data_IF_103072109109
#
_entry.id   IF_103072109109
#
_cell.length_a   1.000
_cell.length_b   1.000
_cell.length_c   1.000
_cell.angle_alpha   90.00
_cell.angle_beta   90.00
_cell.angle_gamma   90.00
#
_symmetry.space_group_name_H-M   'P 1'
#
loop_
_entity.id
_entity.type
_entity.pdbx_description
1 polymer ?
#
# COMPACT_ATOMS: atom_id res chain seq x y z
N UNK A 1 -1.42 15.09 -21.87
CA UNK A 1 -0.47 14.26 -20.68
C UNK A 1 -0.35 15.43 -19.37
N UNK A 2 -0.34 16.26 -19.10
CA UNK A 2 -0.16 16.87 -18.30
C UNK A 2 -1.31 17.18 -16.78
N UNK A 3 -2.77 16.59 -17.19
CA UNK A 3 -3.72 16.65 -16.18
C UNK A 3 -3.17 15.47 -15.02
N UNK A 4 -2.47 14.81 -15.34
CA UNK A 4 -2.28 13.53 -14.14
C UNK A 4 -1.60 13.46 -12.77
N UNK A 5 -0.37 14.52 -13.30
CA UNK A 5 0.04 15.06 -12.29
C UNK A 5 -0.25 15.42 -10.79
N UNK A 6 -1.47 16.43 -11.38
CA UNK A 6 -2.39 16.96 -10.02
C UNK A 6 -3.18 15.70 -9.43
N UNK A 7 -3.59 14.67 -9.60
CA UNK A 7 -3.87 13.75 -9.31
C UNK A 7 -3.28 12.65 -8.06
N UNK A 8 -2.32 12.31 -8.60
CA UNK A 8 -0.95 11.99 -7.45
C UNK A 8 -1.21 12.54 -6.13
N UNK A 9 -0.70 14.09 -6.24
CA UNK A 9 -0.90 15.31 -5.25
C UNK A 9 -2.13 14.72 -4.58
N UNK A 10 -3.32 15.25 -4.99
CA UNK A 10 -4.92 14.83 -4.20
C UNK A 10 -4.80 13.57 -3.63
N UNK A 11 -4.57 12.20 -3.96
CA UNK A 11 -4.35 11.06 -3.16
C UNK A 11 -3.72 11.16 -1.98
N UNK A 12 -2.45 12.11 -2.01
CA UNK A 12 -1.57 12.04 -0.93
C UNK A 12 -2.49 13.16 0.17
N UNK A 13 -3.16 13.83 -0.15
CA UNK A 13 -3.65 14.48 0.34
C UNK A 13 -4.44 14.22 2.19
N UNK A 14 -5.31 13.22 1.52
CA UNK A 14 -6.41 12.36 1.81
C UNK A 14 -5.79 11.27 3.00
N UNK A 15 -4.42 10.78 2.29
CA UNK A 15 -3.69 9.83 2.85
C UNK A 15 -3.00 10.73 4.53
N UNK A 16 -2.58 11.43 3.58
CA UNK A 16 -2.06 12.58 4.86
C UNK A 16 -2.75 12.89 5.87
N UNK A 17 -4.02 13.20 6.11
CA UNK A 17 -5.41 13.69 7.05
C UNK A 17 -5.58 12.42 7.61
N UNK A 18 -5.34 11.54 7.28
CA UNK A 18 -5.42 10.17 7.71
C UNK A 18 -4.80 9.22 9.01
N UNK A 19 -3.54 9.61 8.21
CA UNK A 19 -2.00 9.87 8.82
C UNK A 19 -1.95 10.83 10.33
N UNK A 20 -2.51 12.18 9.90
CA UNK A 20 -2.43 13.18 11.03
C UNK A 20 -3.54 13.03 12.21
N UNK A 21 -4.76 12.22 11.24
CA UNK A 21 -5.39 11.51 12.41
C UNK A 21 -4.83 10.42 13.68
N UNK A 22 -4.08 9.14 12.80
CA UNK A 22 -3.69 8.60 13.62
C UNK A 22 -2.44 8.76 14.13
N UNK A 23 -1.43 9.84 13.91
CA UNK A 23 -0.43 10.56 14.96
C UNK A 23 -0.99 11.27 15.74
N UNK A 24 -2.20 12.25 15.93
CA UNK A 24 -2.77 13.06 16.59
C UNK A 24 -3.60 12.30 17.74
N UNK A 25 -3.56 10.96 17.48
CA UNK A 25 -4.55 9.70 18.31
C UNK A 25 -3.55 9.26 18.78
N UNK A 26 -2.03 9.03 18.56
CA UNK A 26 -0.84 8.22 19.62
C UNK A 26 -0.38 9.18 19.95
N UNK A 27 0.02 10.62 19.54
CA UNK A 27 0.67 11.84 20.61
C UNK A 27 -0.53 11.82 21.76
N UNK A 28 -1.81 11.74 21.92
CA UNK A 28 -2.40 12.11 22.71
C UNK A 28 -2.55 10.81 23.76
N UNK A 29 -2.49 9.17 22.64
CA UNK A 29 -2.36 8.32 24.04
C UNK A 29 -1.12 8.50 24.45
N UNK A 30 0.24 8.15 23.57
CA UNK A 30 1.49 8.15 24.22
C UNK A 30 1.29 9.48 26.10
N UNK A 31 0.94 10.49 25.50
CA UNK A 31 0.96 11.44 26.30
C UNK A 31 0.33 11.44 27.56
N UNK A 32 -1.20 10.52 27.69
CA UNK A 32 -2.34 10.33 28.83
C UNK A 32 -1.89 8.78 28.96
N UNK A 33 -1.47 7.97 28.28
CA UNK A 33 -0.39 7.02 29.20
C UNK A 33 0.96 6.98 29.65
N UNK A 34 1.42 7.77 30.06
CA UNK A 34 2.65 8.37 31.07
C UNK A 34 1.64 8.78 32.37
N UNK A 35 0.75 9.46 32.07
CA UNK A 35 0.19 10.09 33.68
C UNK A 35 -0.74 9.35 34.17
N UNK A 36 -0.29 8.30 35.14
CA UNK A 36 -0.93 7.59 35.52
C UNK A 36 -2.10 7.02 35.63
N UNK A 37 -2.57 5.53 35.68
CA UNK A 37 -3.05 4.46 34.97
C UNK A 37 -4.92 4.37 35.33
N UNK A 38 -5.50 5.56 35.05
CA UNK A 38 -6.69 6.19 35.67
C UNK A 38 -7.07 6.45 33.69
N UNK A 39 -7.61 5.92 33.44
CA UNK A 39 -8.74 6.14 31.62
C UNK A 39 -9.80 6.62 32.51
N UNK A 40 -10.11 6.58 33.34
CA UNK A 40 -11.92 7.06 33.73
C UNK A 40 -11.93 8.45 34.25
N UNK A 41 -10.60 9.59 34.55
CA UNK A 41 -10.78 10.76 34.74
C UNK A 41 -10.06 11.38 33.70
N UNK A 42 -10.80 12.17 33.10
CA UNK A 42 -10.68 12.56 31.29
C UNK A 42 -11.28 14.12 32.18
N UNK A 43 -10.59 15.20 31.87
CA UNK A 43 -11.29 16.58 31.82
C UNK A 43 -11.74 16.99 30.87
N UNK A 44 -13.32 17.21 30.89
CA UNK A 44 -14.14 17.63 29.07
C UNK A 44 -13.33 18.41 27.96
N UNK A 45 -11.98 19.16 28.83
CA UNK A 45 -11.89 19.98 27.67
C UNK A 45 -10.63 18.95 26.84
N UNK A 46 -9.84 18.61 27.21
CA UNK A 46 -9.02 17.17 26.65
C UNK A 46 -10.18 16.67 25.65
N UNK A 47 -10.77 16.17 25.87
CA UNK A 47 -11.61 15.49 25.15
C UNK A 47 -12.40 16.01 23.72
N UNK A 48 -12.46 17.26 24.32
CA UNK A 48 -13.27 18.24 23.22
C UNK A 48 -11.87 18.46 22.14
N UNK A 49 -10.83 18.81 22.40
CA UNK A 49 -9.57 19.24 22.11
C UNK A 49 -9.42 17.71 21.45
N UNK A 50 -9.55 15.99 21.23
CA UNK A 50 -9.14 15.38 20.71
C UNK A 50 -10.29 15.10 19.74
N UNK A 51 -11.69 15.25 19.83
CA UNK A 51 -13.05 15.24 19.03
C UNK A 51 -12.60 16.32 18.09
N UNK A 52 -11.97 17.73 18.28
CA UNK A 52 -11.54 18.68 17.16
C UNK A 52 -10.80 17.73 16.19
N UNK A 53 -9.72 17.70 16.93
CA UNK A 53 -8.31 17.09 15.91
C UNK A 53 -8.71 16.12 15.05
N UNK A 54 -9.84 15.14 15.20
CA UNK A 54 -10.34 14.02 14.52
C UNK A 54 -11.52 14.79 13.78
N UNK A 55 -12.20 15.60 14.35
CA UNK A 55 -13.16 16.04 13.73
C UNK A 55 -13.34 16.81 12.57
N UNK A 56 -12.41 18.12 12.64
CA UNK A 56 -11.84 18.94 11.28
C UNK A 56 -11.10 17.71 10.20
N UNK A 57 -10.44 17.10 9.96
CA UNK A 57 -9.15 16.35 8.89
C UNK A 57 -10.26 15.54 8.19
N UNK A 58 -11.59 15.24 9.15
CA UNK A 58 -12.75 14.08 8.69
C UNK A 58 -13.30 15.15 7.68
N UNK A 59 -14.12 16.39 8.31
CA UNK A 59 -14.97 17.25 7.82
C UNK A 59 -14.11 18.27 6.22
N UNK A 60 -13.03 18.21 6.68
CA UNK A 60 -12.18 18.68 5.07
C UNK A 60 -11.92 17.76 4.12
N UNK A 61 -11.77 16.15 4.67
CA UNK A 61 -11.41 15.25 3.46
C UNK A 61 -13.16 15.40 2.89
N UNK A 62 -14.29 14.78 3.86
CA UNK A 62 -15.60 14.41 3.00
C UNK A 62 -16.50 16.02 2.48
N UNK A 63 -15.68 17.48 2.67
CA UNK A 63 -16.15 18.30 1.82
C UNK A 63 -15.02 18.52 0.61
N UNK A 64 -14.09 17.86 0.65
CA UNK A 64 -13.71 17.74 -0.68
C UNK A 64 -14.07 16.75 -1.59
N UNK A 65 -14.16 15.50 -0.84
CA UNK A 65 -14.82 14.45 -1.75
C UNK A 65 -16.17 14.64 -2.60
N UNK A 66 -16.82 15.50 -2.08
CA UNK A 66 -18.23 15.82 -2.34
C UNK A 66 -17.93 17.11 -2.68
N UNK A 67 -17.09 18.27 -3.25
CA UNK A 67 -17.20 19.16 -4.12
C UNK A 67 -16.38 18.30 -4.76
N UNK A 68 -15.39 17.48 -5.13
CA UNK A 68 -14.80 16.76 -6.20
C UNK A 68 -15.90 16.49 -7.05
N UNK A 69 -16.91 15.48 -6.65
CA UNK A 69 -17.78 14.81 -6.37
C UNK A 69 -18.70 15.46 -8.34
N UNK A 70 -19.62 16.54 -7.45
CA UNK A 70 -19.84 17.86 -8.26
C UNK A 70 -19.82 18.02 -9.36
N UNK A 71 -18.28 18.51 -8.95
CA UNK A 71 -17.48 18.71 -10.33
C UNK A 71 -16.82 17.81 -11.51
N UNK A 72 -16.93 16.73 -11.18
CA UNK A 72 -16.65 15.74 -11.91
C UNK A 72 -17.53 14.91 -13.01
N UNK A 73 -18.95 15.08 -12.26
CA UNK A 73 -20.09 14.91 -12.88
C UNK A 73 -20.38 15.51 -13.72
N UNK A 74 -19.94 16.65 -13.69
CA UNK A 74 -20.73 18.15 -14.52
C UNK A 74 -19.91 18.03 -15.99
N UNK A 75 -18.54 17.30 -15.76
CA UNK A 75 -17.76 17.71 -17.22
C UNK A 75 -17.32 16.04 -18.16
N UNK A 76 -18.14 15.06 -17.85
CA UNK A 76 -18.19 14.03 -18.98
C UNK A 76 -19.00 12.49 -18.69
N UNK A 77 -19.92 13.18 -19.53
CA UNK A 77 -20.67 11.52 -19.61
C UNK A 77 -21.07 10.64 -20.53
N UNK A 78 -20.38 11.10 -22.15
CA UNK A 78 -20.19 10.45 -23.15
C UNK A 78 -19.40 9.71 -23.73
N UNK A 79 -18.11 10.55 -23.64
CA UNK A 79 -16.98 9.62 -24.01
C UNK A 79 -16.16 8.89 -23.00
N UNK A 80 -16.71 9.37 -21.92
CA UNK A 80 -16.07 8.52 -20.95
C UNK A 80 -15.81 6.55 -21.29
N UNK A 81 -17.32 6.44 -21.07
CA UNK A 81 -17.19 5.14 -21.17
C UNK A 81 -16.43 3.83 -22.06
N UNK A 82 -16.20 4.65 -23.13
CA UNK A 82 -15.41 4.04 -23.78
C UNK A 82 -14.33 4.15 -23.72
N UNK A 83 -13.56 4.79 -23.15
CA UNK A 83 -12.00 4.90 -22.54
C UNK A 83 -11.81 4.34 -21.29
N UNK A 84 -13.33 4.35 -20.54
CA UNK A 84 -13.16 3.50 -19.20
C UNK A 84 -12.73 1.91 -20.01
N UNK A 85 -13.81 1.18 -20.66
CA UNK A 85 -13.61 0.25 -21.31
C UNK A 85 -12.20 -0.35 -21.53
N UNK A 86 -11.77 0.65 -21.99
CA UNK A 86 -10.20 -0.17 -22.82
C UNK A 86 -9.10 0.32 -21.19
N UNK A 87 -9.53 1.30 -20.45
CA UNK A 87 -8.48 1.38 -19.19
C UNK A 87 -8.75 0.16 -18.48
N UNK A 88 -9.96 -0.13 -18.18
CA UNK A 88 -10.32 -1.17 -17.03
C UNK A 88 -11.14 -2.63 -17.45
N UNK A 89 -11.15 -3.17 -18.39
CA UNK A 89 -11.76 -4.36 -18.89
C UNK A 89 -12.48 -5.22 -17.83
N UNK A 90 -12.37 -5.25 -16.83
CA UNK A 90 -13.02 -6.04 -15.82
C UNK A 90 -14.22 -5.20 -14.62
N UNK A 91 -14.07 -4.23 -15.17
CA UNK A 91 -15.24 -3.47 -14.63
C UNK A 91 -16.34 -3.52 -15.71
N UNK A 92 -16.71 -3.46 -16.74
CA UNK A 92 -17.35 -4.03 -17.47
C UNK A 92 -17.35 -5.32 -17.89
N UNK A 93 -17.03 -6.49 -17.56
CA UNK A 93 -16.98 -7.79 -17.97
C UNK A 93 -18.41 -8.48 -17.31
N UNK A 94 -19.47 -9.06 -17.72
CA UNK A 94 -21.05 -9.68 -17.29
C UNK A 94 -20.39 -10.40 -16.80
N UNK A 95 -19.58 -12.18 -16.58
CA UNK A 95 -19.06 -12.42 -15.74
C UNK A 95 -19.00 -12.21 -14.10
N UNK A 96 -19.71 -12.67 -13.11
CA UNK A 96 -18.65 -11.91 -11.88
C UNK A 96 -17.93 -12.80 -11.39
N UNK A 97 -17.89 -14.12 -11.72
CA UNK A 97 -16.65 -15.15 -11.40
C UNK A 97 -15.39 -14.50 -12.19
N UNK A 98 -15.26 -14.35 -14.08
CA UNK A 98 -14.42 -13.77 -14.29
C UNK A 98 -13.85 -12.41 -13.65
N UNK A 99 -14.91 -11.41 -13.39
CA UNK A 99 -14.26 -10.44 -12.58
C UNK A 99 -13.75 -10.52 -11.30
N UNK A 100 -14.01 -11.65 -10.53
CA UNK A 100 -13.73 -12.03 -9.10
C UNK A 100 -11.94 -12.72 -9.55
N UNK A 101 -12.02 -13.69 -10.12
CA UNK A 101 -10.49 -14.31 -10.70
C UNK A 101 -9.49 -13.23 -10.96
N UNK A 102 -9.86 -12.10 -12.12
CA UNK A 102 -9.44 -11.38 -12.63
C UNK A 102 -9.06 -10.55 -11.86
N UNK A 103 -9.58 -9.49 -10.93
CA UNK A 103 -9.41 -8.44 -9.90
C UNK A 103 -8.39 -9.76 -8.25
N UNK A 104 -8.56 -10.78 -8.14
CA UNK A 104 -7.70 -11.63 -7.32
C UNK A 104 -6.10 -11.29 -7.87
N UNK A 105 -6.04 -12.07 -8.89
CA UNK A 105 -4.66 -11.79 -9.95
C UNK A 105 -4.11 -11.11 -9.76
N UNK A 106 -4.68 -9.46 -10.15
CA UNK A 106 -4.38 -8.29 -10.29
C UNK A 106 -4.15 -7.76 -9.34
N UNK A 107 -4.22 -8.12 -7.79
CA UNK A 107 -3.65 -8.03 -6.72
C UNK A 107 -2.44 -8.89 -6.64
N UNK A 108 -2.36 -10.65 -7.23
CA UNK A 108 -1.19 -10.59 -7.19
C UNK A 108 0.04 -10.33 -8.17
N UNK A 109 -0.33 -9.60 -8.67
CA UNK A 109 0.42 -8.66 -9.99
C UNK A 109 0.90 -7.73 -9.18
N UNK A 110 0.00 -6.95 -8.80
CA UNK A 110 0.57 -5.72 -7.60
C UNK A 110 1.25 -6.13 -6.29
N UNK A 111 0.77 -7.68 -5.81
CA UNK A 111 2.44 -8.02 -4.81
C UNK A 111 3.73 -8.57 -5.60
N UNK A 112 3.74 -9.00 -6.56
CA UNK A 112 5.13 -9.23 -7.56
C UNK A 112 5.54 -8.07 -7.77
N UNK A 113 4.77 -6.75 -8.49
CA UNK A 113 5.67 -5.08 -8.64
C UNK A 113 5.91 -5.10 -7.17
N UNK A 114 5.66 -5.12 -6.27
CA UNK A 114 6.35 -4.81 -4.65
C UNK A 114 7.10 -5.71 -3.86
N UNK A 115 7.20 -6.78 -4.90
CA UNK A 115 8.88 -7.64 -4.48
C UNK A 115 9.76 -7.35 -5.44
N UNK A 116 9.97 -6.82 -6.62
CA UNK A 116 10.34 -7.21 -7.61
C UNK A 116 9.41 -6.11 -8.68
N UNK A 117 9.97 -4.82 -8.80
CA UNK A 117 9.23 -3.33 -9.77
C UNK A 117 9.84 -3.72 -11.16
N UNK A 118 9.95 -4.85 -11.82
CA UNK A 118 10.23 -5.17 -13.38
C UNK A 118 8.95 -6.71 -13.64
N UNK A 119 8.84 -5.89 -14.84
CA UNK A 119 8.70 -5.25 -16.14
C UNK A 119 8.22 -4.00 -15.56
N UNK A 120 8.45 -2.97 -15.42
CA UNK A 120 7.42 -1.40 -15.62
C UNK A 120 6.88 -1.35 -16.75
N UNK A 121 5.26 -0.94 -16.91
CA UNK A 121 4.83 -0.38 -17.89
C UNK A 121 4.32 1.51 -17.84
N UNK A 122 4.60 1.78 -19.28
CA UNK A 122 4.03 2.93 -18.85
C UNK A 122 2.29 3.24 -19.11
N UNK A 123 1.59 2.03 -19.37
CA UNK A 123 0.19 1.74 -19.22
C UNK A 123 -0.11 0.38 -19.40
N UNK A 124 -1.44 0.30 -18.80
CA UNK A 124 -1.77 -1.49 -18.62
C UNK A 124 -3.33 -1.20 -19.07
N UNK A 125 -3.76 -1.16 -20.25
CA UNK A 125 -4.80 -0.94 -21.05
C UNK A 125 -5.40 -2.37 -21.19
N UNK A 126 -6.26 -2.32 -21.92
CA UNK A 126 -7.05 -3.45 -22.91
C UNK A 126 -6.70 -4.68 -21.85
N UNK A 127 -5.57 -4.98 -23.12
CA UNK A 127 -5.76 -7.20 -23.10
C UNK A 127 -3.93 -7.18 -22.81
N UNK A 128 -3.44 -6.25 -21.79
CA UNK A 128 -2.53 -6.14 -21.16
C UNK A 128 -1.81 -7.56 -20.50
N UNK A 129 -3.03 -7.26 -19.56
CA UNK A 129 -3.41 -8.76 -18.75
C UNK A 129 -4.48 -9.36 -19.20
N UNK A 130 -4.89 -10.75 -19.78
CA UNK A 130 -5.65 -11.26 -20.26
C UNK A 130 -6.96 -11.59 -18.72
N UNK A 131 -8.12 -11.53 -19.12
CA UNK A 131 -9.23 -12.21 -17.95
C UNK A 131 -8.69 -13.42 -17.52
N UNK A 132 -8.89 -13.60 -16.64
CA UNK A 132 -9.41 -15.41 -16.39
C UNK A 132 -10.79 -15.49 -16.44
N UNK A 133 -11.20 -16.22 -17.32
CA UNK A 133 -12.10 -16.75 -17.83
C UNK A 133 -12.87 -18.48 -17.30
N UNK A 134 -11.45 -18.88 -16.48
CA UNK A 134 -11.74 -20.27 -16.25
C UNK A 134 -11.07 -20.42 -15.01
N UNK A 135 -11.75 -21.53 -14.00
CA UNK A 135 -11.29 -21.32 -12.52
C UNK A 135 -10.04 -22.39 -13.07
N UNK A 136 -9.90 -23.01 -13.98
CA UNK A 136 -8.80 -23.98 -13.74
C UNK A 136 -7.59 -23.35 -14.43
N UNK A 137 -7.20 -22.11 -14.67
CA UNK A 137 -6.28 -21.17 -14.86
C UNK A 137 -4.81 -21.98 -14.17
N UNK A 138 -4.09 -21.56 -14.42
CA UNK A 138 -2.94 -21.80 -13.19
C UNK A 138 -2.62 -20.38 -12.56
N UNK A 139 -3.10 -19.27 -13.69
CA UNK A 139 -2.68 -17.94 -12.72
C UNK A 139 -3.89 -17.62 -11.54
N UNK A 140 -4.63 -18.31 -11.28
CA UNK A 140 -5.56 -18.77 -9.92
C UNK A 140 -5.21 -19.34 -9.05
N UNK A 141 -3.39 -19.90 -8.72
CA UNK A 141 -3.08 -20.92 -8.10
C UNK A 141 -1.91 -19.82 -7.54
N UNK A 142 -1.77 -18.88 -8.05
CA UNK A 142 -0.83 -17.93 -7.59
C UNK A 142 -1.59 -16.87 -6.87
N UNK A 143 -2.88 -16.58 -7.12
CA UNK A 143 -3.49 -15.78 -6.62
C UNK A 143 -3.97 -16.32 -5.05
N UNK A 144 -4.26 -17.68 -5.17
CA UNK A 144 -4.21 -18.59 -3.74
C UNK A 144 -3.28 -18.03 -3.00
N UNK A 145 -1.84 -18.28 -3.20
CA UNK A 145 -0.63 -18.38 -2.76
C UNK A 145 -0.23 -16.83 -2.36
N UNK A 146 -0.93 -15.70 -3.52
CA UNK A 146 -0.61 -14.27 -3.09
C UNK A 146 -1.50 -14.18 -1.87
N UNK A 147 -2.63 -14.16 -1.67
CA UNK A 147 -3.79 -14.53 -0.43
C UNK A 147 -3.25 -15.56 0.35
N UNK A 148 -2.90 -16.50 0.85
CA UNK A 148 -2.36 -16.80 1.72
C UNK A 148 -1.28 -16.61 2.77
N UNK A 149 0.14 -15.91 1.82
CA UNK A 149 0.90 -15.29 2.22
C UNK A 149 0.67 -13.83 2.61
N UNK A 150 -0.67 -12.99 2.26
CA UNK A 150 -0.57 -11.92 3.12
C UNK A 150 -1.32 -11.91 4.65
N UNK A 151 -2.81 -12.77 4.14
CA UNK A 151 -3.67 -12.78 5.11
C UNK A 151 -3.39 -13.98 6.24
N UNK A 152 -2.35 -14.72 5.77
CA UNK A 152 -2.09 -15.38 7.05
C UNK A 152 -1.36 -14.34 8.19
N UNK A 153 0.00 -13.90 7.81
CA UNK A 153 0.60 -12.60 8.65
C UNK A 153 -0.51 -11.56 9.07
N UNK A 154 -1.60 -11.12 8.16
CA UNK A 154 -2.02 -10.04 8.44
C UNK A 154 -3.48 -10.52 9.68
N UNK A 155 -3.65 -11.57 9.87
CA UNK A 155 -4.74 -12.44 10.66
C UNK A 155 -4.22 -12.97 11.78
N UNK A 156 -2.63 -13.49 12.10
CA UNK A 156 -1.77 -13.29 12.52
C UNK A 156 -1.94 -12.33 13.81
N UNK A 157 -1.28 -11.05 12.83
CA UNK A 157 -0.72 -9.89 13.75
C UNK A 157 -2.09 -9.10 14.16
N UNK A 158 -3.49 -9.07 14.03
CA UNK A 158 -4.62 -8.47 13.97
C UNK A 158 -4.80 -9.50 15.11
N UNK A 159 -4.81 -10.87 15.44
CA UNK A 159 -5.11 -11.82 16.58
C UNK A 159 -3.87 -11.58 17.62
N UNK A 160 -2.82 -11.48 17.50
CA UNK A 160 -1.57 -10.88 18.30
C UNK A 160 -1.78 -10.06 19.06
N UNK A 161 -2.49 -8.73 18.19
CA UNK A 161 -3.02 -7.26 18.65
C UNK A 161 -4.09 -7.23 19.55
N UNK A 162 -4.94 -7.98 19.36
CA UNK A 162 -6.45 -7.97 19.75
C UNK A 162 -6.20 -9.10 21.07
N UNK A 163 -5.36 -9.74 21.10
CA UNK A 163 -4.98 -10.69 22.49
C UNK A 163 -3.42 -9.73 23.09
N UNK A 164 -3.03 -8.99 22.70
CA UNK A 164 -1.50 -8.56 23.31
C UNK A 164 -2.25 -7.53 24.54
N UNK A 165 -3.40 -6.59 24.11
CA UNK A 165 -3.64 -5.70 25.28
C UNK A 165 -4.46 -6.13 26.26
N UNK A 166 -4.81 -7.15 25.67
CA UNK A 166 -5.89 -8.60 27.05
C UNK A 166 -4.57 -9.12 28.01
N UNK A 167 -3.58 -9.93 27.20
CA UNK A 167 -2.82 -10.29 27.77
C UNK A 167 -2.14 -9.17 28.70
N UNK A 168 -1.77 -8.18 28.25
CA UNK A 168 -1.11 -7.14 29.07
C UNK A 168 -2.60 -6.81 30.22
N UNK A 169 -3.19 -6.08 30.37
CA UNK A 169 -4.45 -5.98 31.30
C UNK A 169 -4.82 -7.83 32.21
N UNK A 170 -4.49 -8.88 31.83
CA UNK A 170 -4.46 -10.12 32.77
C UNK A 170 -3.10 -9.88 33.49
N UNK A 171 -1.77 -9.51 32.88
CA UNK A 171 -0.40 -9.99 33.46
C UNK A 171 -0.15 -9.12 34.49
N UNK A 172 -1.48 -7.48 34.15
CA UNK A 172 -1.22 -6.19 34.97
C UNK A 172 -2.15 -6.74 36.09
N UNK A 173 -3.00 -7.31 35.77
CA UNK A 173 -3.77 -7.67 36.92
C UNK A 173 -3.56 -8.47 37.49
N UNK A 174 -3.24 -9.53 37.25
CA UNK A 174 -1.90 -10.95 37.77
C UNK A 174 -1.40 -11.01 38.78
N UNK A 175 -0.11 -10.02 38.51
CA UNK A 175 1.06 -9.14 38.88
C UNK A 175 0.42 -8.47 40.54
N UNK A 176 -0.64 -6.98 39.90
CA UNK A 176 -1.24 -6.24 40.97
C UNK A 176 -2.11 -7.59 42.50
N UNK A 177 -2.55 -8.60 41.99
CA UNK A 177 -2.97 -9.54 42.57
C UNK A 177 -1.91 -10.23 43.81
N UNK A 178 -0.65 -10.27 42.73
CA UNK A 178 0.44 -11.29 43.57
C UNK A 178 1.89 -10.13 44.19
N UNK A 179 1.69 -9.25 44.13
CA UNK A 179 2.86 -8.65 44.89
C UNK A 179 2.91 -6.97 44.83
N UNK A 180 2.71 -6.33 46.05
CA UNK A 180 2.80 -5.27 46.75
C UNK A 180 4.72 -4.78 46.28
N UNK A 181 5.71 -4.83 45.30
CA UNK A 181 6.92 -5.01 45.21
C UNK A 181 7.26 -4.29 43.42
N UNK A 182 7.09 -2.50 44.09
CA UNK A 182 7.89 -2.05 43.00
C UNK A 182 9.18 -2.57 42.00
N UNK A 183 8.50 -3.07 40.82
CA UNK A 183 10.04 -3.61 39.95
C UNK A 183 9.72 -2.99 38.86
N UNK A 184 10.74 -2.43 38.46
CA UNK A 184 10.84 -1.25 37.35
C UNK A 184 10.28 -1.81 35.92
N UNK A 185 9.79 -1.58 35.20
CA UNK A 185 9.58 -2.23 33.78
C UNK A 185 10.59 -2.50 33.26
N UNK A 186 10.69 -3.97 32.90
CA UNK A 186 12.11 -4.72 32.42
C UNK A 186 12.12 -4.01 30.92
N UNK A 187 13.72 -4.26 30.34
CA UNK A 187 13.87 -3.27 28.98
C UNK A 187 13.50 -4.45 28.24
N UNK A 188 13.32 -5.98 28.39
CA UNK A 188 12.75 -6.45 27.21
C UNK A 188 10.84 -6.53 27.24
N UNK A 189 10.37 -5.71 27.84
CA UNK A 189 8.86 -5.78 27.64
C UNK A 189 8.59 -4.59 26.99
N UNK A 190 9.13 -3.44 26.63
CA UNK A 190 9.21 -2.33 25.85
C UNK A 190 9.62 -2.34 24.25
N UNK A 191 10.59 -3.27 24.26
CA UNK A 191 11.31 -3.62 23.21
C UNK A 191 10.32 -4.77 22.49
N UNK A 192 9.45 -5.69 22.92
CA UNK A 192 8.31 -6.56 22.36
C UNK A 192 7.30 -5.74 22.30
N UNK A 193 6.81 -4.58 22.32
CA UNK A 193 6.08 -3.59 22.40
C UNK A 193 6.15 -2.49 21.09
N UNK A 194 7.39 -1.77 21.16
CA UNK A 194 7.54 -1.39 20.03
C UNK A 194 7.64 -2.45 18.67
N UNK A 195 8.39 -3.71 18.72
CA UNK A 195 8.37 -4.93 17.75
C UNK A 195 6.53 -5.19 17.18
N UNK A 196 5.70 -5.33 17.97
CA UNK A 196 4.42 -5.39 17.43
C UNK A 196 3.77 -4.47 17.35
N UNK A 197 4.10 -3.10 17.49
CA UNK A 197 3.50 -1.50 16.66
C UNK A 197 4.60 -1.58 15.25
N UNK A 198 5.59 -2.38 15.14
CA UNK A 198 6.06 -1.50 13.89
C UNK A 198 5.23 -2.84 12.76
N UNK A 199 5.04 -3.65 12.92
CA UNK A 199 4.46 -5.32 12.62
C UNK A 199 2.87 -4.27 12.13
N UNK A 200 2.09 -3.77 13.24
CA UNK A 200 1.08 -3.32 12.73
C UNK A 200 0.76 -2.30 12.04
N UNK A 201 1.89 -1.33 12.21
CA UNK A 201 2.21 -0.02 10.60
C UNK A 201 2.51 -0.59 10.09
N UNK A 202 3.24 -1.56 9.70
CA UNK A 202 3.56 -2.36 8.48
C UNK A 202 2.55 -2.45 7.50
N UNK A 203 1.75 -3.65 8.36
CA UNK A 203 0.35 -3.80 7.58
C UNK A 203 -0.73 -2.75 7.40
N UNK A 204 -0.87 -1.93 8.59
CA UNK A 204 -1.56 -1.21 7.93
C UNK A 204 -1.73 0.04 6.80
N UNK A 205 -0.18 0.30 6.64
CA UNK A 205 -0.16 1.22 5.99
C UNK A 205 0.51 0.01 4.20
N UNK A 206 0.15 -1.08 4.28
CA UNK A 206 0.13 -1.86 3.03
C UNK A 206 -0.93 -2.11 2.75
N UNK A 207 -2.14 -2.20 3.45
CA UNK A 207 -3.28 -2.98 3.17
C UNK A 207 -4.76 -1.18 3.20
N UNK A 208 -4.46 -0.48 4.13
CA UNK A 208 -5.62 0.57 4.19
C UNK A 208 -5.38 1.73 2.76
N UNK A 209 -4.28 1.81 2.33
CA UNK A 209 -4.04 2.79 1.33
C UNK A 209 -4.44 1.84 -0.03
N UNK A 210 -4.35 0.37 -0.32
CA UNK A 210 -4.72 -0.31 -1.02
C UNK A 210 -5.95 -1.11 -1.35
N UNK A 211 -6.77 -0.97 -0.73
CA UNK A 211 -8.29 -0.90 -0.62
C UNK A 211 -8.74 0.15 -1.60
N UNK A 212 -8.63 1.00 -1.58
CA UNK A 212 -9.15 1.73 -2.98
C UNK A 212 -8.93 1.42 -4.11
N UNK A 213 -7.46 1.08 -4.15
CA UNK A 213 -6.81 0.61 -5.33
C UNK A 213 -7.17 -0.79 -5.96
N UNK A 214 -8.09 -1.70 -4.87
CA UNK A 214 -8.14 -3.31 -5.04
C UNK A 214 -9.20 -3.26 -6.17
N UNK A 215 -9.93 -2.59 -6.15
CA UNK A 215 -11.11 -2.91 -7.49
C UNK A 215 -12.03 -3.78 -6.59
N UNK A 216 -12.05 -3.86 -5.21
CA UNK A 216 -13.18 -4.90 -4.57
C UNK A 216 -14.31 -4.15 -4.11
N UNK A 217 -14.25 -3.04 -3.94
CA UNK A 217 -15.13 -2.03 -3.51
C UNK A 217 -15.98 -1.10 -4.70
N UNK A 218 -15.19 -0.55 -5.08
CA UNK A 218 -15.06 0.21 -6.55
C UNK A 218 -13.86 -0.21 -7.64
N UNK A 219 -15.16 0.04 -8.84
CA UNK A 219 -13.62 -0.07 -10.09
C UNK A 219 -13.25 1.20 -10.50
N UNK A 220 -11.70 1.51 -9.92
CA UNK A 220 -10.70 2.65 -10.43
C UNK A 220 -11.30 2.57 -12.01
N UNK A 221 -10.44 3.43 -12.63
CA UNK A 221 -10.48 3.88 -14.21
C UNK A 221 -9.63 3.18 -14.60
N UNK A 222 -8.65 2.72 -13.84
CA UNK A 222 -7.43 2.41 -14.24
C UNK A 222 -7.37 0.13 -13.81
N UNK A 223 -7.03 -0.67 -15.00
CA UNK A 223 -7.45 -1.82 -14.13
C UNK A 223 -5.78 -1.91 -13.32
N UNK A 224 -4.48 -1.50 -13.76
CA UNK A 224 -3.40 -1.38 -12.86
C UNK A 224 -2.47 -0.45 -13.03
N UNK A 225 -2.01 -0.02 -12.51
CA UNK A 225 -1.39 1.55 -12.01
C UNK A 225 -0.58 1.37 -10.87
N UNK A 226 0.61 1.06 -11.32
CA UNK A 226 2.61 1.23 -10.84
C UNK A 226 2.20 2.50 -9.55
N UNK A 227 2.04 3.88 -10.05
CA UNK A 227 1.84 4.98 -9.15
C UNK A 227 0.68 4.50 -7.56
N UNK A 228 0.03 3.60 -8.07
CA UNK A 228 -0.86 3.19 -6.91
C UNK A 228 0.09 2.55 -5.35
N UNK A 229 0.94 1.80 -6.04
CA UNK A 229 1.59 0.97 -4.93
C UNK A 229 2.76 2.01 -3.90
N UNK A 230 2.83 3.14 -4.36
CA UNK A 230 3.89 4.21 -3.61
C UNK A 230 3.28 4.39 -2.05
N UNK A 231 2.02 4.38 -1.93
CA UNK A 231 1.97 4.44 -0.35
C UNK A 231 2.07 2.87 0.16
N UNK A 232 1.53 1.80 -0.53
CA UNK A 232 1.78 0.48 -0.28
C UNK A 232 2.98 0.24 0.33
N UNK A 233 3.74 0.93 -0.58
CA UNK A 233 5.42 0.35 -0.58
C UNK A 233 5.87 1.10 1.05
N UNK A 234 5.72 2.22 1.45
CA UNK A 234 6.09 2.76 2.72
C UNK A 234 5.95 1.29 3.35
N UNK A 235 5.03 0.37 4.09
CA UNK A 235 4.18 -0.83 4.53
C UNK A 235 5.44 -1.46 4.44
N UNK A 236 5.03 -2.50 3.42
CA UNK A 236 6.33 -3.11 2.48
C UNK A 236 7.78 -2.48 3.28
N UNK A 237 8.42 -1.62 2.84
CA UNK A 237 9.41 -1.32 3.42
C UNK A 237 9.64 -1.86 5.01
N UNK A 238 9.03 -1.57 5.37
CA UNK A 238 8.79 -1.24 6.96
C UNK A 238 8.78 -2.96 7.24
N UNK A 239 7.98 -3.63 6.94
CA UNK A 239 8.11 -4.68 6.93
C UNK A 239 9.07 -5.79 6.48
N UNK A 240 9.67 -5.37 5.42
CA UNK A 240 11.08 -6.37 5.20
C UNK A 240 12.01 -5.96 5.79
N UNK A 241 12.62 -4.26 6.53
CA UNK A 241 13.34 -4.25 7.43
C UNK A 241 13.15 -5.21 8.93
N UNK A 242 12.15 -5.32 9.09
CA UNK A 242 11.72 -6.51 10.02
C UNK A 242 12.47 -7.75 10.11
N UNK A 243 11.71 -8.11 8.34
CA UNK A 243 12.28 -9.38 8.44
C UNK A 243 13.89 -9.54 8.02
N UNK A 244 14.57 -8.70 7.83
CA UNK A 244 16.17 -8.92 7.54
C UNK A 244 16.46 -8.53 9.30
N UNK A 245 15.80 -7.75 9.92
CA UNK A 245 16.51 -7.86 11.75
C UNK A 245 16.37 -9.29 12.00
N UNK A 246 14.88 -9.88 11.79
CA UNK A 246 14.53 -10.74 12.34
C UNK A 246 15.65 -12.14 11.80
N UNK A 247 15.77 -11.99 10.15
CA UNK A 247 16.68 -13.44 9.61
C UNK A 247 18.31 -13.01 9.94
N UNK A 248 18.75 -11.87 10.39
CA UNK A 248 20.08 -11.65 10.63
C UNK A 248 20.28 -11.94 12.74
N UNK A 249 19.20 -12.02 13.39
CA UNK A 249 19.39 -12.53 14.53
C UNK A 249 19.64 -13.80 14.74
N UNK A 250 18.98 -14.57 13.90
CA UNK A 250 18.77 -16.18 13.60
C UNK A 250 20.36 -16.62 13.68
N UNK A 251 21.11 -16.26 12.95
CA UNK A 251 22.38 -16.50 12.81
C UNK A 251 23.33 -15.89 13.82
N UNK A 252 23.85 -17.05 14.29
CA UNK A 252 24.54 -17.25 15.63
C UNK A 252 26.08 -16.45 15.48
N UNK A 253 25.66 -15.16 15.55
CA UNK A 253 26.30 -14.21 15.29
C UNK A 253 26.60 -13.34 16.69
N UNK A 254 27.68 -12.66 16.87
CA UNK A 254 27.82 -11.79 17.95
C UNK A 254 27.09 -10.54 17.39
N UNK A 255 26.65 -9.38 18.36
CA UNK A 255 26.11 -8.03 17.72
C UNK A 255 26.44 -7.56 16.80
N UNK A 256 27.93 -7.11 16.58
CA UNK A 256 28.49 -6.33 15.54
C UNK A 256 28.40 -7.17 14.39
N UNK A 257 28.12 -8.53 14.00
CA UNK A 257 28.41 -9.60 13.23
C UNK A 257 26.99 -9.45 12.43
N UNK A 258 25.86 -9.51 13.12
CA UNK A 258 24.11 -9.00 13.19
C UNK A 258 24.21 -8.30 12.78
N UNK A 259 24.73 -6.90 13.07
CA UNK A 259 24.50 -5.27 12.40
C UNK A 259 25.41 -5.55 11.20
N UNK A 260 26.81 -6.25 11.15
CA UNK A 260 27.19 -6.04 9.49
C UNK A 260 26.03 -6.70 8.25
N UNK A 261 25.38 -8.11 8.79
CA UNK A 261 24.84 -8.48 8.01
C UNK A 261 23.81 -8.00 7.88
N UNK A 262 23.43 -7.63 8.82
CA UNK A 262 21.83 -6.66 8.22
C UNK A 262 22.30 -5.53 7.48
N UNK A 263 23.25 -4.65 7.23
CA UNK A 263 23.72 -3.36 6.59
C UNK A 263 24.15 -4.06 4.71
N UNK A 264 24.92 -5.28 5.18
CA UNK A 264 25.12 -5.96 3.88
C UNK A 264 24.11 -6.08 2.79
N UNK A 265 22.95 -7.27 3.66
CA UNK A 265 21.70 -7.16 3.07
C UNK A 265 20.96 -6.36 2.59
N UNK A 266 21.31 -5.31 3.30
CA UNK A 266 20.56 -3.73 2.44
C UNK A 266 20.89 -2.84 1.84
N UNK A 267 22.01 -2.87 2.20
CA UNK A 267 23.15 -2.48 0.78
C UNK A 267 22.90 -2.81 -0.68
N UNK A 268 23.25 -4.57 -0.34
CA UNK A 268 22.62 -5.17 -1.44
C UNK A 268 21.72 -4.87 -1.90
N UNK A 269 20.20 -5.07 -1.70
CA UNK A 269 19.04 -4.94 -1.87
C UNK A 269 19.25 -3.00 -2.83
N UNK A 270 19.42 -2.51 -2.02
CA UNK A 270 19.86 -0.85 -2.35
C UNK A 270 20.52 -0.63 -4.00
N UNK A 271 21.88 -1.87 -4.30
CA UNK A 271 22.33 -1.39 -5.23
C UNK A 271 21.44 -1.96 -6.44
N UNK A 272 20.92 -2.86 -6.14
CA UNK A 272 19.85 -3.42 -7.12
C UNK A 272 18.85 -2.47 -7.66
N UNK A 273 18.30 -1.48 -6.81
CA UNK A 273 16.76 -1.00 -6.93
C UNK A 273 17.91 0.16 -7.43
N UNK A 274 18.73 0.92 -7.46
CA UNK A 274 19.67 2.04 -7.92
C UNK A 274 19.51 1.17 -9.80
N UNK A 275 20.56 0.14 -9.53
CA UNK A 275 20.52 0.02 -11.17
C UNK A 275 19.09 -0.10 -11.64
N UNK A 276 18.27 -1.00 -11.31
CA UNK A 276 16.67 -0.49 -11.74
C UNK A 276 16.25 0.12 -12.16
N UNK A 277 16.26 1.49 -11.16
CA UNK A 277 15.99 3.19 -11.44
C UNK A 277 17.14 3.67 -12.85
N UNK A 278 18.29 3.23 -12.26
CA UNK A 278 18.91 3.94 -13.83
C UNK A 278 18.55 3.38 -14.71
N UNK A 279 18.22 2.27 -15.19
CA UNK A 279 18.11 1.46 -16.72
C UNK A 279 16.75 2.13 -16.78
N UNK A 280 15.47 2.21 -15.49
CA UNK A 280 13.91 3.39 -16.43
C UNK A 280 14.43 4.42 -16.42
N UNK A 281 15.35 5.28 -16.02
CA UNK A 281 15.62 6.37 -16.20
C UNK A 281 15.89 6.83 -17.63
N UNK A 282 16.90 5.56 -18.21
CA UNK A 282 16.92 6.07 -19.89
C UNK A 282 15.60 5.89 -20.54
N UNK A 283 14.42 4.82 -20.20
CA UNK A 283 13.64 4.85 -20.42
C UNK A 283 12.74 6.00 -20.71
N UNK A 284 13.05 7.08 -19.69
CA UNK A 284 12.05 8.08 -19.94
C UNK A 284 12.45 9.51 -20.33
N UNK A 285 14.29 9.22 -20.92
CA UNK A 285 14.75 10.47 -21.81
C UNK A 285 13.59 10.74 -23.14
N UNK A 286 13.07 9.78 -24.06
CA UNK A 286 12.60 10.06 -25.09
C UNK A 286 10.83 9.39 -25.23
N UNK A 287 10.18 9.45 -25.97
CA UNK A 287 8.65 8.88 -25.55
C UNK A 287 8.63 8.02 -26.51
N UNK A 288 9.53 7.85 -27.64
CA UNK A 288 9.60 6.79 -28.44
C UNK A 288 10.26 5.38 -28.24
N UNK A 289 11.42 6.08 -27.20
CA UNK A 289 12.19 5.12 -25.97
C UNK A 289 11.07 4.36 -25.00
N UNK A 290 10.13 5.39 -24.27
CA UNK A 290 9.27 4.96 -23.18
C UNK A 290 8.25 3.81 -23.92
N UNK A 291 7.50 4.45 -25.44
CA UNK A 291 6.45 3.35 -25.85
C UNK A 291 7.10 2.25 -26.29
N UNK A 292 8.15 2.47 -26.76
CA UNK A 292 8.85 1.21 -27.35
C UNK A 292 9.10 -0.08 -26.27
N UNK A 293 9.72 0.69 -25.51
CA UNK A 293 9.90 -0.40 -24.10
C UNK A 293 8.28 -0.78 -23.24
N UNK A 294 7.45 0.15 -23.37
CA UNK A 294 6.28 -0.49 -22.63
C UNK A 294 5.71 -1.59 -23.90
N UNK A 295 5.80 -1.26 -24.94
CA UNK A 295 5.28 -2.40 -25.92
C UNK A 295 5.83 -3.24 -26.02
N UNK A 296 7.44 -3.81 -25.80
CA UNK A 296 7.58 -4.68 -25.25
C UNK A 296 7.17 -5.68 -24.37
N UNK A 297 6.44 -5.22 -22.96
CA UNK A 297 6.21 -5.17 -21.91
C UNK A 297 4.46 -5.83 -22.30
N UNK A 298 3.97 -5.01 -22.50
CA UNK A 298 2.67 -5.20 -23.51
C UNK A 298 1.88 -4.47 -24.60
N UNK A 299 2.27 -5.65 -25.48
CA UNK A 299 1.96 -5.62 -26.88
C UNK A 299 0.54 -4.92 -27.45
N UNK A 300 -0.59 -5.90 -27.01
CA UNK A 300 -1.80 -5.67 -26.54
C UNK A 300 -2.20 -4.55 -26.10
N UNK A 301 -1.69 -3.50 -25.48
CA UNK A 301 -2.39 -2.61 -24.84
C UNK A 301 -2.40 -1.38 -25.38
N UNK A 302 -3.72 -0.83 -25.75
CA UNK A 302 -4.34 -0.05 -27.06
C UNK A 302 -3.80 1.10 -26.79
N UNK A 303 -3.87 1.97 -25.83
CA UNK A 303 -3.07 3.25 -25.28
C UNK A 303 -1.75 3.36 -25.76
N UNK A 304 -0.83 2.11 -25.88
CA UNK A 304 0.70 1.83 -26.16
C UNK A 304 0.84 1.83 -27.40
N UNK A 305 -0.09 0.90 -28.40
CA UNK A 305 0.01 0.95 -29.57
C UNK A 305 -0.58 2.06 -30.11
N UNK A 306 -1.51 3.00 -29.52
CA UNK A 306 -1.90 4.18 -30.53
C UNK A 306 -0.64 5.24 -30.57
N UNK A 307 -0.47 5.36 -29.54
CA UNK A 307 0.85 6.14 -28.99
C UNK A 307 2.03 6.05 -30.10
N UNK A 308 2.48 4.42 -30.06
CA UNK A 308 3.24 4.04 -30.98
C UNK A 308 3.61 4.29 -32.31
N UNK A 309 2.03 4.17 -32.82
CA UNK A 309 2.31 4.23 -33.98
C UNK A 309 1.60 6.08 -34.47
N UNK A 310 1.31 6.84 -33.50
CA UNK A 310 1.00 8.40 -34.06
C UNK A 310 2.34 8.89 -34.07
N UNK A 311 3.51 8.09 -33.09
CA UNK A 311 5.04 8.53 -33.15
C UNK A 311 5.66 8.34 -34.57
N UNK A 312 5.47 6.88 -34.90
CA UNK A 312 6.02 6.47 -36.17
C UNK A 312 5.59 7.44 -37.35
N UNK A 313 3.97 7.65 -37.39
CA UNK A 313 3.74 9.07 -38.57
C UNK A 313 4.61 9.68 -37.98
N UNK A 314 4.18 10.53 -37.00
CA UNK A 314 4.85 12.06 -36.50
C UNK A 314 6.14 11.88 -37.76
N UNK A 315 7.24 10.78 -37.06
CA UNK A 315 8.55 10.54 -37.84
C UNK A 315 8.66 10.79 -39.34
N UNK A 316 7.71 9.83 -39.91
CA UNK A 316 7.31 9.72 -41.44
C UNK A 316 6.93 10.93 -41.99
N UNK A 317 6.15 11.71 -40.95
CA UNK A 317 5.55 13.03 -41.62
C UNK A 317 6.85 14.04 -41.82
N UNK A 318 7.72 14.37 -40.95
CA UNK A 318 8.65 15.31 -40.89
C UNK A 318 9.75 15.00 -41.03
N UNK A 319 10.31 13.56 -41.49
CA UNK A 319 11.59 13.39 -41.91
C UNK A 319 11.41 12.58 -43.84
#
# INVERSE_FOLDING_TARGET
KKKNGDNNLQESGITMAGLMIVYSGYIWLKNNWTKEGTIWTIPKSEMQMLLLRILLPLLYVGGFVYLRHKIVQSVATIGKDVFLKAENPIAFEPNRWTRIFSTAYVHSYYLRLLLFPYPLCADYSFNCIPLIETWSDARNLVSCLCYALVFIPFFGAALIILLFPFNCLFRKANVQASQKTIIAPDHDDHDRLEFSWIIFMSVLWLIVPFIPASNLFFYIGTFVAERLLYVPSIGFCMGLSLLISWLTRRMNGGEQQTKFYAWAITGGILVIYIKLTMDRNLDWRNEEVLFRAAYQVCPQSVNILQNHVTLIYLFILFF
#
